data_IF_148666090972
#
_entry.id   IF_148666090972
#
_cell.length_a   1.000
_cell.length_b   1.000
_cell.length_c   1.000
_cell.angle_alpha   90.00
_cell.angle_beta   90.00
_cell.angle_gamma   90.00
#
_symmetry.space_group_name_H-M   'P 1'
#
loop_
_entity.id
_entity.type
_entity.pdbx_description
1 polymer ?
#
# COMPACT_ATOMS: atom_id res chain seq x y z
N UNK A 1 -22.70 -0.47 -14.69
CA UNK A 1 -21.81 -1.46 -14.05
C UNK A 1 -19.95 -1.47 -14.43
N UNK A 2 -19.16 -1.29 -13.41
CA UNK A 2 -18.24 -0.78 -13.63
C UNK A 2 -16.88 -2.59 -14.87
N UNK A 3 -16.32 -1.76 -15.26
CA UNK A 3 -15.49 -2.76 -16.87
C UNK A 3 -14.73 -3.31 -15.83
N UNK A 4 -14.45 -5.41 -15.59
CA UNK A 4 -13.73 -6.02 -14.99
C UNK A 4 -12.16 -6.20 -15.62
N UNK A 5 -11.06 -6.17 -15.12
CA UNK A 5 -10.19 -6.48 -15.07
C UNK A 5 -9.39 -7.41 -14.10
N UNK A 6 -8.76 -9.08 -15.02
CA UNK A 6 -8.43 -10.15 -14.44
C UNK A 6 -6.38 -10.00 -14.37
N UNK A 7 -6.16 -10.07 -12.96
CA UNK A 7 -4.58 -10.07 -12.78
C UNK A 7 -4.57 -11.33 -12.04
N UNK A 8 -3.76 -12.46 -12.61
CA UNK A 8 -3.17 -13.68 -11.76
C UNK A 8 -1.83 -13.05 -10.58
N UNK A 9 -2.44 -12.80 -9.34
CA UNK A 9 -1.22 -12.93 -8.47
C UNK A 9 -0.40 -14.50 -8.03
N UNK A 10 0.84 -14.34 -8.18
CA UNK A 10 2.04 -15.85 -8.36
C UNK A 10 2.65 -15.63 -7.02
N UNK A 11 3.37 -16.71 -6.56
CA UNK A 11 4.43 -16.28 -5.48
C UNK A 11 3.74 -16.28 -4.02
N UNK A 12 2.75 -16.72 -3.70
CA UNK A 12 2.12 -16.11 -2.64
C UNK A 12 2.07 -16.83 -1.78
N UNK A 13 2.98 -16.90 -0.45
CA UNK A 13 3.59 -17.63 0.56
C UNK A 13 1.87 -18.17 1.87
N UNK A 14 1.38 -19.56 1.92
CA UNK A 14 0.41 -19.91 2.53
C UNK A 14 0.16 -19.27 3.60
N UNK A 15 -1.12 -18.62 4.42
CA UNK A 15 -0.97 -18.06 5.58
C UNK A 15 -0.21 -16.74 5.57
N UNK A 16 0.65 -15.72 5.44
CA UNK A 16 0.87 -14.83 4.98
C UNK A 16 -0.37 -13.52 4.36
N UNK A 17 -0.38 -12.31 5.30
CA UNK A 17 -1.07 -11.24 4.49
C UNK A 17 -0.66 -10.84 3.82
N UNK A 18 -1.30 -10.27 2.48
CA UNK A 18 -0.51 -9.38 1.64
C UNK A 18 -1.65 -8.01 1.55
N UNK A 19 -0.89 -6.67 1.56
CA UNK A 19 -1.14 -5.58 1.28
C UNK A 19 -1.59 -5.78 -0.36
N UNK A 20 -2.79 -5.22 -0.81
CA UNK A 20 -2.76 -4.84 -2.23
C UNK A 20 -2.74 -3.18 -2.93
N UNK A 21 -2.27 -2.45 -2.98
CA UNK A 21 -2.03 -1.58 -3.17
C UNK A 21 -2.36 -0.88 -4.72
N UNK A 22 -3.90 -0.16 -5.10
CA UNK A 22 -3.75 0.55 -6.49
C UNK A 22 -2.85 2.59 -6.39
N UNK A 23 -2.21 2.15 -7.46
CA UNK A 23 -1.73 3.38 -7.81
C UNK A 23 -2.52 3.82 -8.54
N UNK A 24 -2.67 5.13 -9.14
CA UNK A 24 -3.14 5.75 -9.99
C UNK A 24 -2.44 7.46 -10.31
N UNK A 25 -2.54 7.67 -11.81
CA UNK A 25 -2.31 8.43 -12.17
C UNK A 25 -3.16 9.66 -11.89
N UNK A 26 -3.43 10.81 -11.39
CA UNK A 26 -5.09 11.96 -11.26
C UNK A 26 -4.70 12.58 -12.61
N UNK A 27 -3.51 12.50 -12.95
CA UNK A 27 -3.47 13.53 -14.16
C UNK A 27 -3.03 13.22 -15.45
N UNK A 28 -3.62 12.05 -15.99
CA UNK A 28 -3.48 11.65 -17.34
C UNK A 28 -4.51 12.03 -18.23
N UNK A 29 -3.31 13.00 -19.00
CA UNK A 29 -4.24 13.88 -20.36
C UNK A 29 -5.32 14.81 -19.72
N UNK A 30 -5.20 15.93 -20.09
CA UNK A 30 -5.89 17.11 -20.47
C UNK A 30 -7.63 16.78 -20.16
N UNK A 31 -8.19 15.96 -19.69
CA UNK A 31 -9.34 16.29 -19.01
C UNK A 31 -9.67 15.50 -17.64
N UNK A 32 -9.47 16.11 -16.95
CA UNK A 32 -10.83 16.11 -15.76
C UNK A 32 -10.15 14.59 -14.95
N UNK A 33 -9.33 14.94 -13.76
CA UNK A 33 -9.84 14.16 -12.31
C UNK A 33 -10.95 12.92 -12.54
N UNK A 34 -9.97 11.97 -12.24
CA UNK A 34 -11.39 10.96 -12.02
C UNK A 34 -11.00 10.14 -11.31
N UNK A 35 -11.98 10.14 -9.83
CA UNK A 35 -12.37 9.40 -8.39
C UNK A 35 -13.11 8.12 -9.51
N UNK A 36 -12.22 6.95 -9.38
CA UNK A 36 -12.54 5.72 -10.02
C UNK A 36 -12.64 5.26 -9.25
N UNK A 37 -13.51 4.35 -8.48
CA UNK A 37 -13.75 3.40 -7.34
C UNK A 37 -13.25 2.31 -7.52
N UNK A 38 -12.39 2.04 -7.00
CA UNK A 38 -11.58 0.34 -7.17
C UNK A 38 -12.05 -0.45 -6.36
N UNK A 39 -12.75 -2.07 -6.82
CA UNK A 39 -13.00 -2.83 -5.96
C UNK A 39 -12.29 -3.74 -6.41
N UNK A 40 -11.86 -4.31 -5.44
CA UNK A 40 -10.56 -5.43 -5.29
C UNK A 40 -10.90 -6.66 -4.66
N UNK A 41 -11.32 -8.14 -5.72
CA UNK A 41 -11.64 -9.30 -5.21
C UNK A 41 -10.25 -10.49 -5.37
N UNK A 42 -9.94 -11.29 -4.37
CA UNK A 42 -9.71 -12.09 -4.74
C UNK A 42 -10.23 -13.91 -4.41
N UNK A 43 -9.80 -14.26 -5.89
CA UNK A 43 -10.68 -15.78 -5.92
C UNK A 43 -9.61 -17.01 -6.02
N UNK A 44 -9.66 -17.93 -5.57
CA UNK A 44 -9.20 -18.75 -5.92
C UNK A 44 -9.66 -19.67 -7.10
N UNK A 45 -8.59 -20.34 -8.15
CA UNK A 45 -8.91 -20.64 -8.91
C UNK A 45 -10.31 -21.63 -9.36
N UNK A 46 -10.20 -22.42 -8.10
CA UNK A 46 -11.77 -23.52 -8.39
C UNK A 46 -12.84 -22.61 -8.07
N UNK A 47 -12.71 -21.78 -7.10
CA UNK A 47 -14.46 -20.82 -6.96
C UNK A 47 -14.23 -20.30 -8.53
N UNK A 48 -13.79 -19.49 -9.01
CA UNK A 48 -14.03 -18.85 -10.49
C UNK A 48 -14.51 -19.88 -11.74
N UNK A 49 -14.45 -20.80 -11.46
CA UNK A 49 -14.37 -22.45 -12.52
C UNK A 49 -16.05 -22.23 -11.58
N UNK A 50 -16.70 -22.82 -10.59
CA UNK A 50 -18.14 -22.78 -10.07
C UNK A 50 -18.72 -21.40 -9.99
N UNK A 51 -18.40 -20.32 -10.42
CA UNK A 51 -19.83 -19.58 -10.91
C UNK A 51 -19.27 -18.75 -12.45
N UNK A 52 -20.32 -19.63 -12.97
CA UNK A 52 -20.26 -19.00 -14.65
C UNK A 52 -20.42 -17.59 -14.74
N UNK A 53 -20.73 -16.92 -13.95
CA UNK A 53 -20.82 -15.38 -14.28
C UNK A 53 -19.07 -15.09 -14.27
N UNK A 54 -18.14 -14.87 -13.36
CA UNK A 54 -17.13 -14.71 -13.18
C UNK A 54 -16.06 -15.68 -14.16
N UNK A 55 -16.63 -16.99 -14.79
CA UNK A 55 -15.39 -17.53 -15.90
C UNK A 55 -16.24 -16.67 -17.04
N UNK A 56 -17.14 -16.57 -17.09
CA UNK A 56 -17.46 -15.71 -18.77
C UNK A 56 -16.68 -14.20 -18.64
N UNK A 57 -16.50 -13.67 -17.50
CA UNK A 57 -15.89 -12.17 -17.96
C UNK A 57 -14.31 -12.36 -17.99
N UNK A 58 -13.97 -13.68 -17.19
CA UNK A 58 -12.51 -13.92 -18.11
C UNK A 58 -12.26 -14.08 -18.96
N UNK A 59 -13.06 -14.92 -19.51
CA UNK A 59 -13.55 -15.49 -20.86
C UNK A 59 -13.21 -14.35 -21.98
N UNK A 60 -13.86 -13.23 -21.45
CA UNK A 60 -14.45 -11.86 -22.16
C UNK A 60 -12.97 -11.14 -22.40
N UNK A 61 -12.29 -10.81 -21.17
CA UNK A 61 -10.91 -10.60 -20.59
C UNK A 61 -9.85 -10.98 -21.53
N UNK A 62 -10.15 -12.49 -21.47
CA UNK A 62 -8.83 -12.68 -22.04
C UNK A 62 -9.29 -12.71 -23.59
N UNK A 63 -9.83 -12.46 -24.35
CA UNK A 63 -10.51 -12.40 -25.49
C UNK A 63 -10.16 -11.32 -26.00
N UNK A 64 -10.19 -10.09 -25.20
CA UNK A 64 -9.83 -8.48 -25.15
C UNK A 64 -8.30 -8.15 -26.18
N UNK A 65 -7.82 -8.96 -24.52
CA UNK A 65 -6.27 -9.59 -24.29
C UNK A 65 -5.44 -9.77 -25.47
N UNK A 66 -6.08 -10.91 -25.85
CA UNK A 66 -5.58 -11.70 -27.14
C UNK A 66 -5.48 -10.91 -28.40
N UNK A 67 -6.37 -9.83 -28.55
CA UNK A 67 -6.34 -9.40 -29.73
C UNK A 67 -5.86 -7.85 -29.31
N UNK A 68 -5.58 -7.29 -28.39
CA UNK A 68 -5.04 -5.83 -28.18
C UNK A 68 -3.31 -5.69 -28.09
N UNK A 69 -2.49 -7.38 -27.78
CA UNK A 69 -1.45 -7.18 -27.51
C UNK A 69 -0.57 -8.73 -27.71
N UNK A 70 -0.05 -8.73 -28.74
CA UNK A 70 1.28 -10.03 -29.24
C UNK A 70 1.77 -10.05 -27.38
N UNK A 71 2.53 -11.24 -27.19
CA UNK A 71 2.58 -11.47 -25.99
C UNK A 71 3.81 -11.09 -25.51
N UNK A 72 4.37 -10.12 -24.68
CA UNK A 72 5.52 -10.16 -23.99
C UNK A 72 5.53 -11.32 -23.36
N UNK A 73 6.49 -12.12 -23.77
CA UNK A 73 7.00 -13.45 -23.25
C UNK A 73 7.92 -12.63 -21.87
N UNK A 74 7.20 -13.01 -20.60
CA UNK A 74 7.68 -13.00 -19.14
C UNK A 74 7.08 -14.34 -18.57
N UNK A 75 7.22 -15.18 -19.06
CA UNK A 75 7.12 -16.57 -18.09
C UNK A 75 8.37 -16.58 -17.59
N UNK A 76 8.54 -15.87 -16.35
CA UNK A 76 9.23 -16.09 -15.02
C UNK A 76 9.14 -17.41 -14.73
N UNK A 77 10.15 -18.14 -14.69
CA UNK A 77 10.12 -19.77 -14.54
C UNK A 77 9.07 -20.25 -13.07
N UNK A 78 7.77 -20.39 -13.53
CA UNK A 78 7.36 -20.70 -11.90
C UNK A 78 8.13 -21.92 -11.74
N UNK A 79 8.57 -21.56 -10.32
CA UNK A 79 8.97 -22.61 -9.38
C UNK A 79 7.70 -23.29 -8.66
N UNK A 80 7.61 -24.84 -8.55
CA UNK A 80 6.34 -25.49 -8.34
C UNK A 80 5.69 -25.11 -7.41
N UNK A 81 6.04 -24.76 -5.92
CA UNK A 81 5.76 -24.92 -4.94
C UNK A 81 4.98 -23.38 -4.29
N UNK A 82 4.34 -22.73 -5.35
CA UNK A 82 3.65 -21.78 -4.80
C UNK A 82 2.05 -21.08 -5.19
N UNK A 83 1.24 -20.65 -4.20
CA UNK A 83 0.11 -20.52 -4.12
C UNK A 83 -0.45 -19.49 -4.92
N UNK A 84 -1.37 -19.73 -5.93
CA UNK A 84 -1.88 -18.77 -6.87
C UNK A 84 -3.37 -18.29 -6.50
N UNK A 85 -3.72 -17.11 -6.69
CA UNK A 85 -4.55 -16.42 -6.52
C UNK A 85 -5.29 -15.81 -8.02
N UNK A 86 -6.26 -15.60 -8.38
CA UNK A 86 -6.68 -14.56 -9.53
C UNK A 86 -7.29 -13.30 -8.56
N UNK A 87 -7.26 -12.34 -9.10
CA UNK A 87 -7.34 -10.93 -8.59
C UNK A 87 -8.46 -10.06 -9.41
N UNK A 88 -9.69 -9.55 -9.17
CA UNK A 88 -11.22 -9.17 -9.85
C UNK A 88 -10.51 -7.96 -9.68
N UNK A 89 -10.50 -6.97 -10.49
CA UNK A 89 -11.13 -5.42 -10.23
C UNK A 89 -11.76 -4.84 -10.92
N UNK A 90 -12.77 -4.73 -10.27
CA UNK A 90 -14.05 -3.97 -10.60
C UNK A 90 -13.84 -2.21 -10.58
N UNK A 91 -13.96 -1.23 -11.50
CA UNK A 91 -13.50 -0.47 -11.81
C UNK A 91 -14.73 0.82 -12.29
N UNK A 92 -14.96 1.49 -10.85
CA UNK A 92 -16.51 2.25 -12.19
C UNK A 92 -15.92 4.01 -11.58
N UNK A 93 -16.36 4.78 -11.84
CA UNK A 93 -16.74 6.09 -11.98
C UNK A 93 -17.27 6.67 -10.84
N UNK A 94 -17.29 7.46 -9.77
CA UNK A 94 -17.04 8.33 -9.27
C UNK A 94 -17.10 10.00 -9.02
N UNK A 95 -17.22 9.94 -10.54
CA UNK A 95 -17.51 11.66 -10.51
C UNK A 95 -19.18 12.03 -10.98
N UNK A 96 -19.41 13.35 -10.35
CA UNK A 96 -20.93 13.66 -10.64
C UNK A 96 -20.33 14.70 -12.12
N UNK A 97 -20.66 14.52 -13.04
CA UNK A 97 -20.63 15.30 -14.39
C UNK A 97 -22.19 16.08 -15.23
N UNK A 98 -22.37 16.71 -15.37
CA UNK A 98 -23.57 17.57 -16.41
C UNK A 98 -23.57 16.60 -17.51
N UNK A 99 -22.41 15.98 -17.97
CA UNK A 99 -22.35 15.24 -19.71
C UNK A 99 -22.67 13.72 -19.16
N UNK A 100 -24.08 13.22 -18.97
CA UNK A 100 -24.49 11.98 -19.11
C UNK A 100 -23.75 10.90 -19.82
N UNK A 101 -22.99 11.33 -21.23
CA UNK A 101 -22.50 10.54 -21.64
C UNK A 101 -20.70 9.90 -21.24
N UNK A 102 -20.62 10.81 -20.57
CA UNK A 102 -18.85 10.83 -19.84
C UNK A 102 -19.16 9.67 -18.41
N UNK A 103 -20.39 9.94 -17.89
CA UNK A 103 -20.56 9.03 -16.92
C UNK A 103 -21.12 7.75 -16.89
N UNK A 104 -21.97 7.91 -18.46
CA UNK A 104 -21.65 5.96 -19.03
C UNK A 104 -20.91 5.60 -19.78
N UNK A 105 -19.78 6.59 -20.17
CA UNK A 105 -18.51 5.88 -21.32
C UNK A 105 -17.25 6.73 -20.20
N UNK A 106 -16.82 5.84 -19.22
CA UNK A 106 -15.89 6.08 -18.36
C UNK A 106 -14.42 5.21 -18.86
N UNK A 107 -13.58 6.80 -19.48
CA UNK A 107 -12.95 6.37 -20.04
C UNK A 107 -11.68 5.44 -19.31
N UNK A 108 -10.72 4.73 -20.05
CA UNK A 108 -9.59 3.85 -19.44
C UNK A 108 -9.05 4.46 -18.67
N UNK A 109 -8.47 4.08 -17.30
CA UNK A 109 -7.37 4.79 -16.44
C UNK A 109 -6.43 3.60 -16.34
N UNK A 110 -5.02 4.14 -16.56
CA UNK A 110 -3.56 3.01 -16.29
C UNK A 110 -3.58 3.13 -14.82
N UNK A 111 -3.54 1.56 -14.23
CA UNK A 111 -2.98 1.82 -12.51
C UNK A 111 -1.94 0.73 -12.36
N UNK A 112 -1.14 1.14 -11.84
CA UNK A 112 -0.21 0.52 -10.97
C UNK A 112 -0.33 -0.22 -9.83
N UNK A 113 -0.38 -1.54 -9.81
CA UNK A 113 -0.99 -2.50 -9.12
C UNK A 113 0.82 -3.20 -7.95
N UNK A 114 0.62 -2.59 -6.83
CA UNK A 114 1.63 -2.96 -5.81
C UNK A 114 1.03 -4.12 -4.75
N UNK A 115 1.48 -5.29 -4.72
CA UNK A 115 1.30 -6.01 -3.85
C UNK A 115 2.17 -6.16 -2.52
N UNK A 116 2.54 -5.69 -0.99
CA UNK A 116 3.23 -5.70 -0.76
C UNK A 116 2.87 -6.98 0.71
N UNK A 117 3.68 -7.50 1.09
CA UNK A 117 4.04 -8.53 1.99
C UNK A 117 3.83 -8.17 3.24
N UNK A 118 3.43 -8.51 4.63
CA UNK A 118 2.79 -8.28 5.81
C UNK A 118 4.20 -8.97 6.72
N UNK A 119 5.16 -8.45 7.54
CA UNK A 119 6.07 -9.19 8.12
C UNK A 119 5.27 -9.42 9.17
N UNK A 120 5.38 -10.68 9.99
CA UNK A 120 4.95 -11.55 11.08
C UNK A 120 3.28 -10.76 10.97
N UNK A 121 2.78 -10.89 9.93
CA UNK A 121 1.58 -10.47 9.46
C UNK A 121 0.38 -9.18 10.38
N UNK A 122 1.49 -8.05 10.79
CA UNK A 122 1.71 -7.23 11.54
C UNK A 122 1.90 -6.00 10.78
N UNK A 123 2.79 -5.67 10.37
CA UNK A 123 3.58 -4.81 9.22
C UNK A 123 3.80 -5.13 7.70
N UNK A 124 3.39 -3.88 7.02
CA UNK A 124 4.06 -4.08 5.41
C UNK A 124 5.58 -4.10 6.09
N UNK A 125 5.94 -4.65 4.68
CA UNK A 125 7.57 -4.70 4.40
C UNK A 125 8.30 -3.57 4.12
N UNK A 126 7.42 -2.78 3.56
CA UNK A 126 7.78 -1.59 3.13
C UNK A 126 7.99 -1.00 4.03
N UNK A 127 7.45 -0.79 5.32
CA UNK A 127 7.29 0.63 6.30
C UNK A 127 8.02 0.10 7.38
N UNK A 128 9.31 -1.55 7.50
CA UNK A 128 9.99 -1.94 8.54
C UNK A 128 10.99 -0.27 8.48
N UNK A 129 11.84 0.22 6.86
CA UNK A 129 12.83 1.27 7.34
C UNK A 129 12.51 2.71 8.03
N UNK A 130 10.90 2.92 7.71
CA UNK A 130 10.61 4.07 8.38
C UNK A 130 10.22 4.22 10.01
N UNK A 131 9.84 2.97 10.12
CA UNK A 131 9.32 2.59 11.54
C UNK A 131 11.25 2.49 12.12
N UNK A 132 11.96 1.78 11.59
CA UNK A 132 13.56 1.85 12.37
C UNK A 132 14.00 3.26 12.31
N UNK A 133 13.72 3.95 11.35
CA UNK A 133 14.30 5.59 11.39
C UNK A 133 13.43 6.11 13.01
N UNK A 134 12.27 6.17 12.85
CA UNK A 134 11.91 6.86 14.41
C UNK A 134 11.81 6.34 15.06
N UNK A 135 12.22 5.11 15.70
CA UNK A 135 13.17 4.37 16.65
C UNK A 135 14.20 4.82 16.82
N UNK A 136 15.23 5.27 16.05
CA UNK A 136 16.26 5.79 16.27
C UNK A 136 16.35 7.32 16.84
N UNK A 137 15.24 7.78 16.30
CA UNK A 137 15.32 9.43 16.19
C UNK A 137 14.43 9.70 17.55
N UNK A 138 13.50 8.29 18.18
CA UNK A 138 13.13 8.95 19.77
C UNK A 138 14.25 8.07 20.52
N UNK A 139 15.16 7.50 20.49
CA UNK A 139 16.13 6.97 21.31
C UNK A 139 17.13 8.13 21.54
N UNK A 140 17.61 9.05 20.09
CA UNK A 140 18.32 10.61 20.21
C UNK A 140 17.63 11.52 20.84
N UNK A 141 16.54 11.26 20.52
CA UNK A 141 15.57 12.36 21.81
C UNK A 141 15.21 12.25 22.61
N UNK A 142 15.22 10.82 23.48
CA UNK A 142 15.47 10.63 24.73
C UNK A 142 16.53 11.17 25.34
N UNK A 143 18.29 10.56 24.85
CA UNK A 143 18.87 11.24 25.01
C UNK A 143 19.39 12.09 25.21
N UNK A 144 19.07 13.48 24.18
CA UNK A 144 18.99 14.91 24.11
C UNK A 144 18.49 15.35 25.46
N UNK A 145 17.21 15.25 25.13
CA UNK A 145 16.41 15.17 26.80
C UNK A 145 16.94 14.99 28.11
N UNK A 146 17.66 13.64 28.46
CA UNK A 146 18.34 13.52 29.83
C UNK A 146 19.47 14.27 30.21
N UNK A 147 20.04 14.62 28.72
CA UNK A 147 21.27 15.02 28.75
C UNK A 147 21.17 16.92 29.23
N UNK A 148 19.86 17.39 28.96
CA UNK A 148 19.34 19.07 29.13
C UNK A 148 18.85 18.96 30.65
N UNK A 149 18.38 17.41 31.11
CA UNK A 149 17.83 17.84 32.53
C UNK A 149 19.22 17.76 33.71
N UNK A 150 20.03 17.03 32.84
CA UNK A 150 21.39 16.35 33.93
C UNK A 150 22.19 18.04 34.11
N UNK A 151 22.29 18.55 32.84
CA UNK A 151 23.31 19.98 32.72
C UNK A 151 22.11 20.92 33.29
N UNK A 152 20.47 20.84 33.93
CA UNK A 152 19.93 21.47 34.29
C UNK A 152 19.93 21.48 36.18
N UNK A 153 19.81 20.38 36.10
CA UNK A 153 20.35 19.76 37.79
C UNK A 153 21.43 19.56 37.78
N UNK A 154 22.93 20.13 37.01
CA UNK A 154 23.71 20.46 37.65
C UNK A 154 24.14 21.77 37.86
N UNK A 155 23.32 23.02 37.53
CA UNK A 155 23.18 24.45 37.63
C UNK A 155 22.88 24.43 38.77
N UNK A 156 21.61 23.82 39.29
CA UNK A 156 21.17 24.14 40.12
C UNK A 156 21.35 23.50 41.48
N UNK A 157 22.53 22.38 41.50
CA UNK A 157 23.44 21.96 42.15
C UNK A 157 24.45 22.53 42.76
N UNK A 158 25.11 23.54 41.81
CA UNK A 158 26.59 24.51 41.83
C UNK A 158 25.37 25.61 42.60
N UNK A 159 24.31 26.15 42.03
CA UNK A 159 23.84 27.24 43.26
C UNK A 159 23.54 26.95 44.71
N UNK A 160 23.02 25.84 44.87
CA UNK A 160 22.81 25.19 46.13
C UNK A 160 23.92 25.32 47.05
N UNK A 161 25.23 24.56 46.17
CA UNK A 161 26.23 24.45 47.12
C UNK A 161 26.78 25.78 47.80
N UNK A 162 26.62 27.12 46.95
CA UNK A 162 27.24 28.80 47.43
C UNK A 162 26.66 28.84 47.99
N UNK A 163 24.82 28.92 48.64
CA UNK A 163 24.24 29.37 49.08
C UNK A 163 24.28 28.72 50.52
N UNK A 164 25.15 27.21 50.60
CA UNK A 164 25.65 26.31 51.73
C UNK A 164 26.26 26.69 52.54
N UNK A 165 27.42 27.45 52.04
CA UNK A 165 29.23 27.43 52.20
C UNK A 165 28.81 29.33 52.85
N UNK A 166 27.80 29.86 51.98
CA UNK A 166 27.93 31.52 53.00
C UNK A 166 27.21 31.04 54.51
N UNK A 167 26.09 30.71 54.50
CA UNK A 167 25.30 30.25 55.85
C UNK A 167 26.38 29.26 57.12
N UNK A 168 27.43 29.10 56.34
CA UNK A 168 27.62 28.32 57.21
C UNK A 168 29.46 29.40 57.75
N UNK A 169 29.70 30.38 57.45
CA UNK A 169 30.42 31.55 57.54
C UNK A 169 30.35 32.51 58.66
N UNK A 170 29.06 32.40 58.91
CA UNK A 170 28.57 34.09 59.51
C UNK A 170 27.81 33.32 61.03
#
# INVERSE_FOLDING_TARGET
MGVKSWVRLLNLNPGQRYEVRICWLATAHHQLQQPTSFHLRTFAVSDVLDFPSLSSSLIDYSAVKLTEHSPPSRLSSASPSTSSLLLVIDAAADYFTLNETLMDHVPPVVVDIILDPYLMNIFPKSLVPTALYVALATVVAWWAFRFVQSCVSGIVNSANMETNTEKKSK
#
